data_IF_479357653873
#
_entry.id   IF_479357653873
#
_cell.length_a   1.000
_cell.length_b   1.000
_cell.length_c   1.000
_cell.angle_alpha   90.00
_cell.angle_beta   90.00
_cell.angle_gamma   90.00
#
_symmetry.space_group_name_H-M   'P 1'
#
loop_
_entity.id
_entity.type
_entity.pdbx_description
1 polymer ?
#
# COMPACT_ATOMS: atom_id res chain seq x y z
N UNK A 1 10.78 -19.17 2.06
CA UNK A 1 11.31 -17.82 0.98
C UNK A 1 9.76 -16.46 1.00
N UNK A 2 9.63 -15.91 2.42
CA UNK A 2 8.26 -15.21 2.51
C UNK A 2 8.74 -13.59 3.47
N UNK A 3 9.97 -13.32 3.15
CA UNK A 3 9.95 -12.26 4.25
C UNK A 3 10.36 -11.38 3.51
N UNK A 4 10.37 -10.70 2.27
CA UNK A 4 10.56 -9.44 0.94
C UNK A 4 9.05 -9.27 0.76
N UNK A 5 8.12 -9.21 1.00
CA UNK A 5 6.79 -8.70 0.61
C UNK A 5 6.48 -7.26 0.90
N UNK A 6 6.49 -7.06 2.71
CA UNK A 6 6.47 -6.21 3.13
C UNK A 6 7.73 -4.71 2.79
N UNK A 7 8.90 -4.92 3.17
CA UNK A 7 9.73 -4.14 2.56
C UNK A 7 9.60 -3.17 0.85
N UNK A 8 9.10 -4.39 -0.36
CA UNK A 8 9.15 -3.89 -1.50
C UNK A 8 7.58 -3.06 -1.53
N UNK A 9 6.85 -3.70 -0.76
CA UNK A 9 5.41 -2.90 -0.52
C UNK A 9 5.97 -1.41 -0.37
N UNK A 10 6.44 -0.95 0.98
CA UNK A 10 6.63 -0.11 1.26
C UNK A 10 7.73 0.77 0.29
N UNK A 11 8.71 0.20 -0.23
CA UNK A 11 9.20 1.17 -1.22
C UNK A 11 8.56 1.30 -2.46
N UNK A 12 7.58 0.71 -2.61
CA UNK A 12 6.28 1.24 -3.90
C UNK A 12 5.84 2.24 -3.63
N UNK A 13 5.38 2.03 -2.29
CA UNK A 13 4.54 3.11 -1.05
C UNK A 13 5.44 4.56 -1.28
N UNK A 14 6.40 4.54 -1.17
CA UNK A 14 7.43 5.87 -1.00
C UNK A 14 7.57 6.18 -2.12
N UNK A 15 7.89 5.18 -3.78
CA UNK A 15 7.51 6.05 -4.56
C UNK A 15 6.77 7.16 -5.00
N UNK A 16 5.34 6.03 -5.05
CA UNK A 16 4.44 7.05 -5.28
C UNK A 16 3.43 7.91 -4.19
N UNK A 17 3.85 8.09 -3.03
CA UNK A 17 3.46 8.93 -1.82
C UNK A 17 4.62 10.18 -1.95
N UNK A 18 5.78 9.80 -2.27
CA UNK A 18 7.07 10.83 -1.87
C UNK A 18 7.28 10.44 -0.73
N UNK A 19 6.90 9.57 0.61
CA UNK A 19 6.84 9.96 1.90
C UNK A 19 8.30 8.70 1.98
N UNK A 20 8.98 9.44 3.14
CA UNK A 20 9.93 8.57 3.61
C UNK A 20 9.55 7.22 4.09
N UNK A 21 10.88 6.06 3.90
CA UNK A 21 10.24 4.60 4.28
C UNK A 21 10.33 4.83 6.27
N UNK A 22 10.75 5.81 6.92
CA UNK A 22 10.81 5.51 8.30
C UNK A 22 9.28 6.02 8.70
N UNK A 23 8.45 6.87 7.77
CA UNK A 23 7.18 7.16 8.14
C UNK A 23 6.28 6.02 8.18
N UNK A 24 6.49 5.30 6.45
CA UNK A 24 5.75 4.30 6.20
C UNK A 24 5.99 3.03 7.13
N UNK A 25 4.56 3.03 8.08
CA UNK A 25 4.47 1.72 8.92
C UNK A 25 3.35 0.63 8.53
N UNK A 26 3.40 -0.04 9.38
CA UNK A 26 2.97 -0.80 8.84
C UNK A 26 1.02 -0.92 9.76
N UNK A 27 1.27 -0.01 10.31
CA UNK A 27 0.21 0.19 11.64
C UNK A 27 -0.35 1.55 11.37
N UNK A 28 0.55 2.50 9.96
CA UNK A 28 0.26 3.69 9.88
C UNK A 28 -1.34 3.56 8.67
N UNK A 29 -2.19 4.62 9.35
CA UNK A 29 -3.64 4.98 8.31
C UNK A 29 -3.23 5.32 7.31
N UNK A 30 -3.68 4.94 6.46
CA UNK A 30 -3.41 5.69 5.12
C UNK A 30 -4.00 6.93 4.70
N UNK A 31 -4.98 7.18 5.63
CA UNK A 31 -6.24 8.57 5.33
C UNK A 31 -6.07 9.73 6.18
N UNK A 32 -5.80 8.80 7.41
CA UNK A 32 -6.04 9.23 8.56
C UNK A 32 -4.27 9.75 9.35
N UNK A 33 -3.62 8.66 9.33
CA UNK A 33 -1.87 9.46 9.30
C UNK A 33 -1.22 10.05 8.21
N UNK A 34 -1.53 9.17 7.04
CA UNK A 34 -0.20 9.59 5.90
C UNK A 34 -1.78 10.66 5.08
N UNK A 35 -2.41 11.43 4.99
CA UNK A 35 -3.47 12.06 4.23
C UNK A 35 -3.72 11.17 3.23
N UNK A 36 -4.07 10.02 2.53
CA UNK A 36 -4.05 9.58 1.40
C UNK A 36 -5.16 9.01 1.19
N UNK A 37 -6.04 10.06 0.13
CA UNK A 37 -6.78 10.16 -0.35
C UNK A 37 -7.34 8.68 -0.97
N UNK A 38 -8.79 8.46 -1.60
CA UNK A 38 -9.23 7.57 -1.83
C UNK A 38 -8.67 7.32 -3.39
N UNK A 39 -8.50 8.46 -4.17
CA UNK A 39 -7.21 8.12 -4.72
C UNK A 39 -6.18 8.13 -5.42
N UNK A 40 -5.77 8.71 -4.44
CA UNK A 40 -4.07 7.93 -4.26
C UNK A 40 -3.97 6.78 -3.91
N UNK A 41 -5.15 6.32 -2.98
CA UNK A 41 -5.01 4.50 -2.82
C UNK A 41 -5.34 3.97 -3.87
N UNK A 42 -6.10 3.91 -4.73
CA UNK A 42 -6.23 3.47 -6.02
C UNK A 42 -4.91 3.67 -6.64
N UNK A 43 -4.19 4.41 -6.97
CA UNK A 43 -3.12 4.87 -7.64
C UNK A 43 -1.76 3.67 -7.01
N UNK A 44 -1.53 3.79 -5.28
CA UNK A 44 -0.66 3.07 -4.54
C UNK A 44 -1.13 1.37 -4.93
N UNK A 45 -2.39 1.19 -4.99
CA UNK A 45 -2.80 -0.07 -5.45
C UNK A 45 -2.59 -0.79 -6.37
N UNK A 46 -2.68 0.00 -7.54
CA UNK A 46 -2.52 -0.38 -9.10
C UNK A 46 -0.82 -0.17 -9.26
N UNK A 47 -0.03 0.80 -8.84
CA UNK A 47 1.28 0.23 -8.60
C UNK A 47 1.94 -0.92 -7.90
N UNK A 48 1.06 -1.48 -7.10
CA UNK A 48 1.88 -2.73 -6.24
C UNK A 48 1.17 -4.49 -6.75
N UNK A 49 -0.27 -3.61 -7.70
CA UNK A 49 -0.72 -4.88 -8.45
C UNK A 49 0.27 -5.35 -9.66
N UNK A 50 0.88 -3.97 -10.33
CA UNK A 50 1.56 -4.13 -11.39
C UNK A 50 3.34 -4.56 -10.29
N UNK A 51 4.04 -4.46 -9.49
CA UNK A 51 4.99 -4.65 -8.82
C UNK A 51 4.61 -5.75 -8.81
N UNK A 52 3.85 -6.76 -8.35
CA UNK A 52 3.83 -8.03 -7.61
C UNK A 52 2.60 -8.71 -8.78
N UNK A 53 2.47 -8.54 -9.80
CA UNK A 53 1.92 -8.96 -10.75
C UNK A 53 0.55 -9.69 -10.28
N UNK A 54 -0.33 -9.36 -9.24
CA UNK A 54 -1.46 -9.43 -8.60
C UNK A 54 -2.70 -8.85 -9.75
N UNK A 55 -3.69 -9.26 -9.00
CA UNK A 55 -5.39 -8.94 -9.67
C UNK A 55 -6.02 -8.17 -8.83
N UNK A 56 -6.37 -7.17 -9.07
CA UNK A 56 -6.89 -6.30 -7.86
C UNK A 56 -8.79 -6.74 -8.27
N UNK A 57 -8.90 -7.53 -7.51
CA UNK A 57 -10.51 -7.94 -7.49
C UNK A 57 -11.21 -6.92 -6.73
N UNK A 58 -11.33 -5.89 -7.70
CA UNK A 58 -11.93 -4.49 -6.81
C UNK A 58 -11.39 -4.28 -5.19
N UNK A 59 -10.43 -5.03 -4.26
CA UNK A 59 -9.87 -4.68 -3.25
C UNK A 59 -9.40 -3.18 -2.87
N UNK A 60 -9.05 -2.43 -4.33
CA UNK A 60 -8.87 -0.94 -3.94
C UNK A 60 -9.77 -0.11 -3.25
N UNK A 61 -11.11 -0.59 -3.57
CA UNK A 61 -12.16 0.05 -2.79
C UNK A 61 -12.60 -0.55 -1.71
N UNK A 62 -11.89 -1.44 -1.26
CA UNK A 62 -12.29 -2.47 -0.03
C UNK A 62 -11.82 -1.13 1.17
N UNK A 63 -13.02 -0.93 2.04
CA UNK A 63 -13.15 0.18 3.09
C UNK A 63 -12.44 -0.75 4.41
N UNK A 64 -12.27 -1.81 4.22
CA UNK A 64 -11.71 -2.66 5.52
C UNK A 64 -10.12 -2.39 5.20
N UNK A 65 -9.11 -1.92 3.79
CA UNK A 65 -8.24 -1.71 3.89
C UNK A 65 -7.60 -0.39 4.07
N UNK A 66 -7.32 -0.15 5.44
CA UNK A 66 -7.52 1.27 6.03
C UNK A 66 -5.39 1.52 6.38
N UNK A 67 -4.96 0.21 6.48
CA UNK A 67 -3.52 0.35 6.67
C UNK A 67 -2.52 0.12 5.74
N UNK A 68 -1.49 0.36 5.89
CA UNK A 68 -0.14 -0.32 4.79
C UNK A 68 0.23 -2.08 5.09
N UNK A 69 -0.19 -2.34 6.28
CA UNK A 69 -0.02 -3.73 6.59
C UNK A 69 -1.01 -4.45 6.18
N UNK A 70 -2.07 -4.27 6.13
CA UNK A 70 -3.62 -4.80 5.17
C UNK A 70 -3.48 -4.92 3.43
N UNK A 71 -2.56 -3.74 3.00
CA UNK A 71 -2.39 -3.79 1.81
C UNK A 71 -1.23 -4.94 1.45
N UNK A 72 -0.20 -4.61 2.13
CA UNK A 72 1.22 -5.51 2.18
C UNK A 72 0.39 -7.13 2.76
N UNK A 73 -0.41 -7.48 3.29
CA UNK A 73 -1.10 -8.83 3.60
C UNK A 73 -1.93 -9.12 2.76
N UNK A 74 -2.45 -8.16 1.77
CA UNK A 74 -3.18 -8.46 0.50
C UNK A 74 -2.06 -8.97 -1.29
N UNK A 75 -0.86 -8.36 -0.99
CA UNK A 75 -0.11 -8.86 -2.51
C UNK A 75 0.78 -10.13 -1.93
#
# INVERSE_FOLDING_TARGET
MSQETLPRVLNCLAKVTRYPLHLLTVDADLENDLGIDSVKRVEIVVALSTEFAVDLQGEENDPSIRTIGQIAAWV
#
